data_IF_196834002444
#
_entry.id   IF_196834002444
#
_cell.length_a   1.000
_cell.length_b   1.000
_cell.length_c   1.000
_cell.angle_alpha   90.00
_cell.angle_beta   90.00
_cell.angle_gamma   90.00
#
_symmetry.space_group_name_H-M   'P 1'
#
loop_
_entity.id
_entity.type
_entity.pdbx_description
1 polymer ?
#
# COMPACT_ATOMS: atom_id res chain seq x y z
N UNK A 1 7.56 34.42 12.17
CA UNK A 1 8.21 32.74 11.77
C UNK A 1 7.23 31.85 11.67
N UNK A 2 5.70 32.08 11.22
CA UNK A 2 4.86 30.79 10.72
C UNK A 2 4.95 30.03 9.98
N UNK A 3 6.20 29.86 8.80
CA UNK A 3 6.39 29.40 7.64
C UNK A 3 6.75 27.74 8.39
N UNK A 4 6.88 27.21 8.78
CA UNK A 4 7.79 25.77 9.31
C UNK A 4 6.89 24.99 9.77
N UNK A 5 5.46 25.27 9.83
CA UNK A 5 4.87 23.84 10.72
C UNK A 5 4.39 22.80 9.38
N UNK A 6 5.16 21.65 9.63
CA UNK A 6 4.86 20.20 8.97
C UNK A 6 3.25 20.73 9.13
N UNK A 7 1.94 20.64 8.33
CA UNK A 7 1.02 20.27 9.10
C UNK A 7 0.63 18.83 10.14
N UNK A 8 -0.13 18.67 11.07
CA UNK A 8 0.19 18.22 12.24
C UNK A 8 -0.30 16.56 11.88
N UNK A 9 -1.57 16.75 10.85
CA UNK A 9 -1.83 15.47 10.36
C UNK A 9 -1.02 15.07 9.25
N UNK A 10 0.05 15.41 9.23
CA UNK A 10 1.74 14.75 8.26
C UNK A 10 2.49 14.34 9.11
N UNK A 11 2.88 14.80 10.35
CA UNK A 11 3.55 14.40 11.08
C UNK A 11 3.33 13.23 12.46
N UNK A 12 2.47 13.08 11.84
CA UNK A 12 1.84 11.50 12.86
C UNK A 12 2.43 10.30 12.12
N UNK A 13 3.97 10.02 11.73
CA UNK A 13 4.61 9.14 11.48
C UNK A 13 5.74 9.08 12.62
N UNK A 14 6.03 7.80 13.00
CA UNK A 14 7.66 7.69 13.45
C UNK A 14 8.36 7.63 12.68
N UNK A 15 8.40 7.58 11.46
CA UNK A 15 9.44 7.79 10.12
C UNK A 15 8.52 8.68 9.32
N UNK A 16 9.15 9.78 9.37
CA UNK A 16 8.67 10.99 8.18
C UNK A 16 9.82 11.26 7.01
N UNK A 17 9.73 10.35 5.74
CA UNK A 17 11.09 10.49 5.13
C UNK A 17 10.71 11.44 3.51
N UNK A 18 11.24 12.68 3.49
CA UNK A 18 11.36 13.18 2.88
C UNK A 18 12.30 13.37 1.48
N UNK A 19 13.14 12.44 1.74
CA UNK A 19 14.09 11.59 0.53
C UNK A 19 14.45 10.30 1.01
N UNK A 20 13.63 9.80 0.30
CA UNK A 20 13.88 7.86 0.29
C UNK A 20 15.47 7.67 -0.30
N UNK A 21 16.47 8.52 -0.68
CA UNK A 21 17.73 7.88 -0.51
C UNK A 21 18.78 6.95 0.31
N UNK A 22 18.07 6.80 1.21
CA UNK A 22 18.84 6.18 2.67
C UNK A 22 18.60 4.79 2.64
N UNK A 23 19.12 3.91 3.86
CA UNK A 23 18.90 2.44 4.27
C UNK A 23 18.40 2.77 5.41
N UNK A 24 17.55 1.79 5.03
CA UNK A 24 16.41 1.29 6.35
C UNK A 24 16.91 -0.06 6.73
N UNK A 25 17.17 -0.60 7.86
CA UNK A 25 16.81 -1.48 8.25
C UNK A 25 16.59 -1.64 9.53
N UNK A 26 15.92 -2.98 9.88
CA UNK A 26 15.64 -3.36 11.25
C UNK A 26 14.52 -2.73 12.07
N UNK A 27 14.31 -1.52 11.40
CA UNK A 27 13.71 -0.42 12.63
C UNK A 27 12.27 -0.94 12.81
N UNK A 28 11.69 -0.52 13.64
CA UNK A 28 10.22 -0.26 13.96
C UNK A 28 9.50 0.70 14.16
N UNK A 29 8.58 0.79 13.36
CA UNK A 29 7.20 1.55 13.36
C UNK A 29 6.30 1.79 14.22
N UNK A 30 5.65 2.76 14.79
CA UNK A 30 4.39 2.47 15.33
C UNK A 30 3.77 4.16 14.90
N UNK A 31 2.60 4.52 14.76
CA UNK A 31 2.09 5.70 13.88
C UNK A 31 0.97 5.87 14.11
N UNK A 32 0.13 6.79 14.51
CA UNK A 32 -1.34 7.13 14.62
C UNK A 32 -1.70 7.11 13.27
N UNK A 33 -1.27 7.92 12.43
CA UNK A 33 -1.63 7.80 10.89
C UNK A 33 -1.07 6.66 10.25
N UNK A 34 0.54 6.85 9.81
CA UNK A 34 1.49 5.71 9.64
C UNK A 34 2.57 5.75 10.54
N UNK A 35 3.54 4.19 10.28
CA UNK A 35 4.56 3.96 10.72
C UNK A 35 5.45 4.70 9.71
N UNK A 36 5.77 4.37 8.50
CA UNK A 36 7.04 5.03 7.48
C UNK A 36 5.89 5.54 6.29
N UNK A 37 5.90 7.33 6.29
CA UNK A 37 5.77 8.28 5.58
C UNK A 37 6.46 8.47 4.51
N UNK A 38 6.39 7.81 3.27
CA UNK A 38 7.52 8.11 2.21
C UNK A 38 6.52 9.44 1.42
N UNK A 39 6.51 11.00 2.24
CA UNK A 39 5.75 11.93 1.07
C UNK A 39 6.50 12.46 0.00
N UNK A 40 5.64 12.95 -0.73
CA UNK A 40 6.12 13.84 -2.20
C UNK A 40 6.93 15.02 -1.46
N UNK A 41 8.23 15.29 -1.84
CA UNK A 41 8.39 16.51 -2.01
C UNK A 41 8.75 16.75 -3.35
N UNK A 42 8.44 17.80 -4.19
CA UNK A 42 9.05 17.72 -5.51
C UNK A 42 10.07 19.07 -5.43
N UNK A 43 10.47 19.54 -4.32
CA UNK A 43 11.99 20.21 -4.47
C UNK A 43 12.14 20.40 -2.77
N UNK A 44 13.00 20.48 -2.82
CA UNK A 44 13.45 20.42 -1.03
C UNK A 44 12.86 21.85 -0.10
N UNK A 45 12.91 21.07 0.87
CA UNK A 45 12.20 22.80 1.96
C UNK A 45 12.86 23.14 3.11
N UNK A 46 12.61 24.36 3.91
CA UNK A 46 13.70 24.60 4.96
C UNK A 46 14.63 25.46 4.17
N UNK A 47 16.10 25.14 5.28
CA UNK A 47 17.68 25.32 5.11
C UNK A 47 18.03 25.29 3.34
N UNK A 48 17.41 24.12 2.88
CA UNK A 48 18.11 23.72 1.77
C UNK A 48 17.27 23.82 0.30
N UNK A 49 16.23 24.93 0.38
CA UNK A 49 15.28 25.41 -0.88
C UNK A 49 15.25 25.77 -1.87
N UNK A 50 16.76 26.35 -1.45
CA UNK A 50 17.31 26.85 -2.89
C UNK A 50 18.53 25.38 -3.56
N UNK A 51 18.14 24.35 -3.12
CA UNK A 51 19.12 23.12 -4.13
C UNK A 51 18.49 22.51 -5.17
N UNK A 52 18.71 22.56 -6.32
CA UNK A 52 17.88 22.18 -7.68
C UNK A 52 18.21 20.03 -7.55
N UNK A 53 16.82 19.98 -6.70
CA UNK A 53 16.55 18.55 -6.71
C UNK A 53 15.38 18.32 -6.74
N UNK A 54 14.96 16.71 -6.80
CA UNK A 54 13.68 16.33 -7.21
C UNK A 54 13.51 15.51 -5.94
N UNK A 55 13.52 15.79 -4.16
CA UNK A 55 13.53 14.69 -3.09
C UNK A 55 12.84 13.55 -3.71
N UNK A 56 11.45 13.57 -4.04
CA UNK A 56 10.70 12.51 -4.22
C UNK A 56 11.16 11.60 -5.22
N UNK A 57 11.49 12.13 -6.31
CA UNK A 57 12.59 11.18 -7.31
C UNK A 57 13.42 10.13 -6.84
N UNK A 58 13.77 10.10 -5.63
CA UNK A 58 15.36 9.73 -5.00
C UNK A 58 14.60 8.07 -4.76
N UNK A 59 15.23 6.93 -4.98
CA UNK A 59 15.19 5.48 -4.69
C UNK A 59 15.19 5.81 -3.42
N UNK A 60 14.91 4.50 -3.00
CA UNK A 60 15.12 3.65 -2.00
C UNK A 60 16.81 3.19 -1.90
N UNK A 61 17.77 3.16 -1.41
CA UNK A 61 19.16 2.50 -0.92
C UNK A 61 18.71 1.30 -0.73
N UNK A 62 17.96 1.25 0.55
CA UNK A 62 17.46 -0.14 0.73
C UNK A 62 16.37 0.03 2.01
N UNK A 63 15.55 -0.90 1.79
CA UNK A 63 14.79 -1.33 2.97
C UNK A 63 14.37 -2.59 3.37
N UNK A 64 14.94 -2.97 4.61
CA UNK A 64 15.58 -4.36 4.69
C UNK A 64 14.77 -4.55 6.43
N UNK A 65 13.98 -5.81 6.42
CA UNK A 65 13.76 -6.42 7.65
C UNK A 65 12.93 -5.44 8.89
N UNK A 66 12.36 -4.01 8.26
CA UNK A 66 11.50 -2.77 9.01
C UNK A 66 10.38 -3.87 9.23
N UNK A 67 9.63 -3.19 10.25
CA UNK A 67 8.49 -3.30 10.99
C UNK A 67 7.60 -2.49 11.51
N UNK A 68 6.21 -2.44 10.68
CA UNK A 68 5.30 -1.08 11.07
C UNK A 68 4.77 -1.76 11.73
N UNK A 69 3.29 -1.04 12.76
CA UNK A 69 2.53 -1.46 13.49
C UNK A 69 1.68 -0.58 14.11
N UNK A 70 0.41 -0.65 14.65
CA UNK A 70 -0.74 0.07 15.19
C UNK A 70 -0.83 1.51 14.73
N UNK A 71 -0.61 1.03 13.34
CA UNK A 71 -1.12 2.60 12.47
C UNK A 71 -2.48 2.77 11.88
N UNK A 72 -2.87 3.97 12.03
CA UNK A 72 -4.13 4.20 10.97
C UNK A 72 -5.36 3.60 11.65
N UNK A 73 -5.24 3.54 13.29
CA UNK A 73 -6.52 2.94 14.09
C UNK A 73 -8.08 4.05 13.96
N UNK A 74 -7.08 5.56 13.18
CA UNK A 74 -8.78 6.34 13.56
C UNK A 74 -9.08 6.75 12.38
N UNK A 75 -8.07 6.06 10.99
CA UNK A 75 -8.32 6.64 9.73
C UNK A 75 -8.10 5.51 8.78
N UNK A 76 -9.66 4.80 8.31
CA UNK A 76 -9.19 3.85 7.39
C UNK A 76 -8.56 3.43 5.87
N UNK A 77 -8.42 5.03 5.89
CA UNK A 77 -6.81 4.89 4.44
C UNK A 77 -5.54 4.93 4.94
N UNK A 78 -5.58 5.41 5.94
CA UNK A 78 -3.98 4.88 6.94
C UNK A 78 -3.07 3.89 6.25
N UNK A 79 -2.20 3.73 6.03
CA UNK A 79 -1.18 2.26 6.02
C UNK A 79 0.15 2.94 6.64
N UNK A 80 0.84 1.00 7.66
CA UNK A 80 2.00 1.06 7.86
C UNK A 80 2.75 1.43 7.20
N UNK A 81 2.97 0.87 5.91
CA UNK A 81 3.86 1.97 5.17
C UNK A 81 3.27 2.77 4.52
N UNK A 82 2.70 4.20 4.09
CA UNK A 82 2.68 5.04 3.40
C UNK A 82 3.61 5.71 2.48
N UNK A 83 3.28 5.67 0.80
CA UNK A 83 4.31 6.21 0.08
C UNK A 83 3.06 7.12 -1.04
N UNK A 84 3.05 8.56 -0.89
CA UNK A 84 1.80 8.89 -1.49
C UNK A 84 2.29 10.42 -1.04
N UNK A 85 1.10 10.89 -0.77
CA UNK A 85 0.82 12.43 -0.21
C UNK A 85 1.83 13.78 -1.28
N UNK A 86 1.33 15.10 -0.76
CA UNK A 86 2.20 15.84 -1.58
C UNK A 86 2.21 16.68 -0.54
N UNK A 87 4.00 16.99 -0.27
CA UNK A 87 4.38 18.79 0.61
C UNK A 87 4.72 19.68 0.01
N UNK A 88 4.72 20.87 -0.60
CA UNK A 88 5.58 21.45 -1.14
C UNK A 88 4.94 23.20 -0.81
N UNK A 89 5.85 24.10 -0.87
CA UNK A 89 5.47 25.10 -0.87
C UNK A 89 4.35 25.89 -1.80
N UNK A 90 3.46 26.78 -1.18
CA UNK A 90 2.21 27.35 -2.03
C UNK A 90 2.33 28.71 -1.60
N UNK A 91 2.63 29.57 -2.03
CA UNK A 91 2.52 30.85 -2.33
C UNK A 91 3.26 31.40 -1.25
N UNK A 92 3.85 30.84 -0.89
CA UNK A 92 5.50 31.14 0.71
C UNK A 92 4.99 30.44 1.92
N UNK A 93 3.92 29.13 1.78
CA UNK A 93 3.28 28.61 3.01
C UNK A 93 3.54 26.77 3.15
N UNK A 94 3.66 26.08 3.87
CA UNK A 94 4.61 24.47 3.18
C UNK A 94 2.99 24.01 3.45
N UNK A 95 2.23 23.49 2.18
CA UNK A 95 0.89 22.84 2.65
C UNK A 95 1.10 21.38 1.93
N UNK A 96 0.31 20.84 2.75
CA UNK A 96 0.31 19.47 2.59
C UNK A 96 -1.15 18.51 1.95
N UNK A 97 -1.26 17.99 1.32
CA UNK A 97 -1.85 16.80 0.46
C UNK A 97 -2.01 15.59 1.05
N UNK A 98 -2.58 15.03 1.94
CA UNK A 98 -2.87 13.15 2.06
C UNK A 98 -3.31 12.71 0.75
N UNK A 99 -3.42 13.38 -0.26
CA UNK A 99 -3.91 12.97 -1.02
C UNK A 99 -3.02 11.94 -2.21
N UNK A 100 -3.82 11.05 -2.92
CA UNK A 100 -3.23 9.85 -3.79
C UNK A 100 -2.67 10.79 -4.82
N UNK A 101 -1.14 10.87 -4.24
CA UNK A 101 -0.30 12.02 -5.56
C UNK A 101 1.09 10.67 -5.59
N UNK A 102 1.47 10.41 -7.03
CA UNK A 102 2.54 9.14 -7.38
C UNK A 102 3.90 9.78 -7.36
N UNK A 103 4.69 8.76 -7.26
CA UNK A 103 5.93 8.95 -7.00
C UNK A 103 6.65 8.59 -7.87
N UNK A 104 7.17 8.75 -8.74
CA UNK A 104 8.41 8.45 -9.71
C UNK A 104 9.46 7.92 -9.60
N UNK A 105 10.33 7.28 -8.72
CA UNK A 105 11.38 7.35 -8.33
C UNK A 105 12.69 7.24 -9.68
N UNK A 106 13.31 7.44 -9.81
CA UNK A 106 14.84 7.75 -10.46
C UNK A 106 15.97 7.55 -9.86
N UNK A 107 16.94 7.17 -11.01
CA UNK A 107 18.60 7.15 -10.10
C UNK A 107 18.82 8.04 -11.97
N UNK A 108 19.43 9.12 -11.63
CA UNK A 108 20.26 9.72 -12.85
C UNK A 108 19.97 9.25 -14.23
N UNK A 109 18.05 9.81 -13.84
CA UNK A 109 17.00 9.80 -15.01
C UNK A 109 16.57 8.74 -15.44
N UNK A 110 16.91 7.03 -14.70
CA UNK A 110 16.91 6.36 -15.47
C UNK A 110 15.41 5.97 -14.14
N UNK A 111 14.51 5.39 -14.72
CA UNK A 111 13.44 5.24 -13.24
C UNK A 111 13.73 3.83 -12.91
N UNK A 112 13.29 3.77 -11.48
CA UNK A 112 14.14 2.39 -10.30
C UNK A 112 12.58 2.14 -9.71
N UNK A 113 12.39 1.20 -9.10
CA UNK A 113 11.66 0.48 -7.99
C UNK A 113 11.75 0.68 -6.86
N UNK A 114 10.57 1.03 -5.87
CA UNK A 114 10.87 1.12 -4.76
C UNK A 114 10.49 0.03 -3.98
N UNK A 115 11.69 -0.84 -3.68
CA UNK A 115 11.64 -2.74 -2.88
C UNK A 115 11.61 -2.36 -1.61
N UNK A 116 10.41 -2.99 -1.13
CA UNK A 116 10.33 -3.49 0.44
C UNK A 116 10.96 -4.85 0.41
N UNK A 117 11.48 -4.62 1.49
CA UNK A 117 12.07 -6.67 1.84
C UNK A 117 12.04 -7.39 3.28
N UNK A 118 11.36 -8.17 3.29
CA UNK A 118 11.62 -9.00 4.59
C UNK A 118 10.58 -7.87 5.45
N UNK A 119 9.65 -7.06 5.21
CA UNK A 119 9.24 -6.13 5.62
C UNK A 119 7.93 -6.81 5.81
N UNK A 120 7.33 -6.54 7.66
CA UNK A 120 6.29 -7.00 8.48
C UNK A 120 5.06 -6.07 8.91
N UNK A 121 4.04 -6.13 9.01
CA UNK A 121 3.28 -5.19 8.67
C UNK A 121 2.05 -5.72 10.11
N UNK A 122 1.71 -5.16 11.18
CA UNK A 122 0.71 -5.69 12.34
C UNK A 122 -0.30 -4.27 13.13
N UNK A 123 -1.81 -5.55 12.86
CA UNK A 123 -2.50 -3.93 13.70
C UNK A 123 -2.83 -2.83 13.11
N UNK A 124 -2.63 -2.71 11.54
CA UNK A 124 -2.61 -1.92 10.66
C UNK A 124 -4.18 -1.74 9.85
N UNK A 125 -4.59 -0.42 9.20
CA UNK A 125 -5.92 -0.57 8.44
C UNK A 125 -5.12 -0.99 6.87
N UNK A 126 -3.90 -0.55 6.62
CA UNK A 126 -3.17 -1.27 5.02
C UNK A 126 -1.78 -1.45 6.00
N UNK A 127 -1.34 -2.37 5.55
CA UNK A 127 -0.24 -2.86 5.89
C UNK A 127 1.04 -1.78 4.86
N UNK A 128 0.39 -2.20 3.56
CA UNK A 128 1.47 -0.92 2.70
C UNK A 128 0.47 -0.30 1.49
N UNK A 129 0.21 0.78 1.60
CA UNK A 129 -0.33 1.74 0.53
C UNK A 129 0.57 2.44 -0.48
N UNK A 130 0.91 1.91 -1.36
CA UNK A 130 1.62 3.12 -2.52
C UNK A 130 1.13 3.40 -3.66
N UNK A 131 1.57 4.45 -3.97
CA UNK A 131 0.41 5.52 -4.94
C UNK A 131 1.68 5.55 -6.14
N UNK A 132 2.83 5.24 -5.47
CA UNK A 132 3.20 5.45 -6.80
C UNK A 132 3.71 4.78 -8.39
N UNK A 133 4.43 4.88 -9.56
CA UNK A 133 4.14 4.35 -10.54
C UNK A 133 5.24 2.62 -10.75
N UNK A 134 6.22 2.51 -9.63
CA UNK A 134 6.66 1.21 -9.58
C UNK A 134 7.25 0.49 -8.26
N UNK A 135 6.72 -0.21 -7.58
CA UNK A 135 6.87 -0.68 -6.75
C UNK A 135 6.97 -2.31 -6.64
N UNK A 136 7.90 -2.80 -5.43
CA UNK A 136 8.29 -4.29 -5.34
C UNK A 136 8.37 -4.81 -3.77
N UNK A 137 7.41 -5.43 -3.53
CA UNK A 137 7.61 -6.20 -2.21
C UNK A 137 7.64 -7.55 -1.66
N UNK A 138 8.82 -8.00 -1.23
CA UNK A 138 9.58 -9.57 -1.63
C UNK A 138 9.97 -9.91 -0.33
N UNK A 139 9.03 -10.97 0.48
CA UNK A 139 9.18 -11.89 1.66
C UNK A 139 8.15 -10.42 2.79
N UNK A 140 6.76 -9.89 2.14
CA UNK A 140 6.31 -9.40 3.07
C UNK A 140 5.31 -9.92 3.44
N UNK A 141 5.31 -9.62 4.84
CA UNK A 141 4.33 -10.58 5.98
C UNK A 141 3.40 -8.85 6.45
N UNK A 142 1.27 -9.47 6.42
CA UNK A 142 1.00 -8.38 7.37
C UNK A 142 -0.08 -9.11 8.06
N UNK A 143 -0.41 -9.04 9.17
CA UNK A 143 -0.83 -9.67 10.35
C UNK A 143 -2.34 -8.85 10.73
N UNK A 144 -3.23 -9.09 11.21
CA UNK A 144 -4.10 -8.58 11.96
C UNK A 144 -4.16 -7.14 11.18
N UNK A 145 -4.95 -6.97 10.03
CA UNK A 145 -5.04 -6.00 9.44
C UNK A 145 -6.67 -6.08 8.42
N UNK A 146 -6.52 -4.91 8.06
CA UNK A 146 -8.17 -4.50 7.52
C UNK A 146 -7.38 -4.87 5.69
N UNK A 147 -6.61 -4.37 5.49
CA UNK A 147 -5.81 -4.59 4.02
C UNK A 147 -4.46 -5.17 4.16
N UNK A 148 -4.19 -6.05 3.46
CA UNK A 148 -2.88 -6.33 3.15
C UNK A 148 -2.21 -5.30 2.60
N UNK A 149 -2.18 -5.40 1.40
CA UNK A 149 -1.74 -4.17 0.41
C UNK A 149 -2.85 -3.08 -0.65
N UNK A 150 -2.47 -2.22 -0.59
CA UNK A 150 -2.79 -1.39 -1.96
C UNK A 150 -1.54 -0.59 -2.94
N UNK A 151 -1.60 -1.10 -3.87
CA UNK A 151 -0.38 -1.05 -4.65
C UNK A 151 -0.72 -0.40 -6.43
N UNK A 152 -0.15 1.18 -6.71
CA UNK A 152 -0.70 1.35 -7.80
C UNK A 152 0.52 1.34 -8.80
N UNK A 153 0.24 1.48 -9.68
CA UNK A 153 1.67 1.59 -11.04
C UNK A 153 1.63 0.44 -11.20
N UNK A 154 3.35 -0.05 -11.58
CA UNK A 154 3.55 -1.75 -12.14
C UNK A 154 4.09 -1.95 -10.86
N UNK A 155 3.36 -3.37 -10.27
CA UNK A 155 3.32 -3.59 -8.94
C UNK A 155 4.20 -5.48 -8.64
N UNK A 156 5.10 -5.45 -8.37
CA UNK A 156 5.82 -6.92 -8.26
C UNK A 156 5.40 -7.29 -6.53
N UNK A 157 4.80 -8.80 -6.44
CA UNK A 157 4.94 -8.71 -5.28
C UNK A 157 4.65 -10.51 -4.60
N UNK A 158 6.46 -10.79 -3.94
CA UNK A 158 6.47 -11.97 -3.74
C UNK A 158 7.02 -12.42 -2.92
N UNK A 159 6.41 -14.50 -2.81
CA UNK A 159 6.87 -14.55 -0.93
C UNK A 159 6.22 -14.06 -0.09
N UNK A 160 4.96 -13.87 0.08
CA UNK A 160 3.93 -13.28 0.65
C UNK A 160 3.19 -14.21 1.67
N UNK A 161 2.84 -13.12 2.84
CA UNK A 161 1.53 -13.95 3.96
C UNK A 161 0.97 -12.69 4.20
N UNK A 162 -0.63 -12.91 3.86
CA UNK A 162 -1.56 -11.90 4.89
C UNK A 162 -2.11 -12.85 5.31
N UNK A 163 -1.77 -12.64 6.87
CA UNK A 163 -2.86 -13.28 7.65
C UNK A 163 -4.03 -12.43 8.24
N UNK A 164 -4.87 -13.11 8.28
CA UNK A 164 -6.35 -12.18 8.69
C UNK A 164 -6.09 -11.93 10.39
N UNK A 165 -6.12 -12.93 10.62
CA UNK A 165 -6.36 -13.18 12.29
C UNK A 165 -5.38 -13.85 12.82
N UNK A 166 -4.35 -13.71 13.38
CA UNK A 166 -3.16 -14.42 13.90
C UNK A 166 -3.89 -14.82 15.03
N UNK A 167 -2.81 -15.82 15.57
CA UNK A 167 -3.37 -16.67 16.99
C UNK A 167 -3.34 -15.47 18.09
N UNK A 168 -2.78 -13.93 18.10
CA UNK A 168 -2.73 -13.18 18.56
C UNK A 168 -4.23 -12.95 19.89
N UNK A 169 -4.29 -13.16 20.88
CA UNK A 169 -5.90 -13.18 21.82
C UNK A 169 -5.87 -11.20 21.98
N UNK A 170 -5.04 -10.86 21.89
CA UNK A 170 -5.32 -9.29 21.27
C UNK A 170 -5.52 -8.45 19.58
N UNK A 171 -4.78 -9.42 18.78
CA UNK A 171 -4.76 -8.84 17.54
C UNK A 171 -5.96 -8.33 16.35
N UNK A 172 -7.10 -8.45 17.39
CA UNK A 172 -8.17 -8.61 16.54
C UNK A 172 -8.53 -6.55 16.02
N UNK A 173 -8.50 -6.78 14.83
CA UNK A 173 -9.44 -5.26 14.55
C UNK A 173 -10.12 -5.53 13.62
N UNK A 174 -10.67 -4.55 14.21
CA UNK A 174 -12.88 -4.67 13.89
C UNK A 174 -12.63 -4.21 12.61
N UNK A 175 -13.15 -5.25 11.69
CA UNK A 175 -13.81 -4.79 10.29
C UNK A 175 -13.53 -6.29 9.44
N UNK A 176 -13.94 -6.00 7.79
CA UNK A 176 -13.69 -6.83 6.95
C UNK A 176 -11.87 -6.80 6.99
N UNK A 177 -11.46 -8.14 6.94
CA UNK A 177 -10.39 -8.26 6.52
C UNK A 177 -10.32 -8.44 4.72
N UNK A 178 -9.28 -7.42 3.85
CA UNK A 178 -8.61 -7.77 2.64
C UNK A 178 -7.46 -8.36 2.62
N UNK A 179 -7.37 -9.06 1.72
CA UNK A 179 -5.35 -9.40 1.74
C UNK A 179 -5.25 -8.74 0.81
N UNK A 180 -5.89 -8.78 -0.47
CA UNK A 180 -5.33 -7.58 -2.04
C UNK A 180 -6.04 -6.74 -2.17
N UNK A 181 -6.13 -5.79 -2.71
CA UNK A 181 -6.74 -5.17 -3.88
C UNK A 181 -6.70 -4.70 -4.95
N UNK A 182 -6.90 -5.44 -6.02
CA UNK A 182 -6.89 -5.15 -7.71
C UNK A 182 -7.27 -3.74 -7.91
N UNK A 183 -7.03 -2.98 -8.37
CA UNK A 183 -7.39 -1.44 -8.57
C UNK A 183 -7.58 -1.18 -10.01
N UNK A 184 -8.93 -0.41 -10.62
CA UNK A 184 -9.28 -0.54 -11.71
C UNK A 184 -8.67 0.70 -12.81
N UNK A 185 -7.26 1.48 -12.15
CA UNK A 185 -7.29 2.59 -13.18
C UNK A 185 -5.33 2.05 -13.59
N UNK A 186 -4.89 1.53 -14.84
CA UNK A 186 -3.60 1.66 -15.13
C UNK A 186 -2.39 1.05 -14.14
N UNK A 187 -3.33 -0.22 -13.76
CA UNK A 187 -1.84 -0.58 -12.49
C UNK A 187 -1.92 -2.10 -13.58
N UNK A 188 -0.49 -2.71 -13.40
CA UNK A 188 -0.14 -3.95 -13.43
C UNK A 188 0.46 -4.86 -12.54
N UNK A 189 -0.46 -5.93 -12.03
CA UNK A 189 0.27 -6.43 -10.79
C UNK A 189 0.50 -7.91 -10.49
N UNK A 190 1.66 -8.26 -10.46
CA UNK A 190 2.08 -9.66 -10.65
C UNK A 190 2.07 -9.89 -8.58
N UNK A 191 1.49 -11.04 -8.43
CA UNK A 191 1.36 -11.68 -7.35
C UNK A 191 2.12 -13.02 -7.98
N UNK A 192 3.00 -13.40 -6.73
CA UNK A 192 3.93 -14.72 -6.68
C UNK A 192 4.04 -15.43 -5.78
N UNK A 193 3.80 -16.96 -5.24
CA UNK A 193 4.17 -17.70 -4.17
C UNK A 193 3.60 -16.36 -3.25
N UNK A 194 2.09 -16.57 -3.04
CA UNK A 194 1.28 -15.61 -1.92
C UNK A 194 0.35 -16.55 -1.03
N UNK A 195 0.56 -16.65 0.02
CA UNK A 195 -0.22 -16.78 1.14
C UNK A 195 -1.42 -16.52 1.46
N UNK A 196 -2.87 -16.06 1.43
CA UNK A 196 -3.62 -15.75 2.17
C UNK A 196 -4.42 -16.79 3.61
N UNK A 197 -4.59 -16.01 4.75
CA UNK A 197 -4.64 -17.16 5.29
C UNK A 197 -5.38 -16.47 6.63
N UNK A 198 -6.13 -16.96 8.12
CA UNK A 198 -7.08 -17.21 8.56
C UNK A 198 -7.93 -15.78 8.37
N UNK A 199 -8.96 -16.25 7.12
CA UNK A 199 -9.91 -15.27 6.78
C UNK A 199 -11.03 -15.76 7.42
N UNK A 200 -11.76 -15.21 8.09
CA UNK A 200 -13.14 -15.89 8.86
C UNK A 200 -14.14 -14.82 8.08
N UNK A 201 -15.31 -15.47 7.82
CA UNK A 201 -16.34 -14.24 6.97
C UNK A 201 -16.84 -13.19 8.02
N UNK A 202 -16.50 -11.84 7.05
CA UNK A 202 -17.43 -11.48 8.16
C UNK A 202 -19.07 -11.14 8.10
N UNK A 203 -20.14 -11.41 9.07
CA UNK A 203 -21.39 -11.74 8.45
C UNK A 203 -22.04 -10.50 8.26
N UNK A 204 -22.86 -10.49 7.15
CA UNK A 204 -23.88 -9.23 6.50
C UNK A 204 -23.07 -8.63 5.56
N UNK A 205 -22.41 -8.49 5.61
CA UNK A 205 -20.91 -7.86 4.20
C UNK A 205 -20.82 -8.83 3.51
N UNK A 206 -21.21 -7.86 1.73
CA UNK A 206 -21.06 -9.20 0.61
C UNK A 206 -20.10 -8.47 -0.47
N UNK A 207 -20.13 -9.92 -1.41
CA UNK A 207 -19.11 -8.66 -2.55
C UNK A 207 -17.88 -7.69 -2.15
N UNK A 208 -17.61 -6.61 -2.51
CA UNK A 208 -16.26 -6.21 -2.55
C UNK A 208 -16.11 -5.81 -0.85
N UNK A 209 -17.12 -5.78 0.13
CA UNK A 209 -17.00 -5.10 1.07
C UNK A 209 -17.03 -6.59 2.61
N UNK A 210 -16.83 -7.16 2.45
CA UNK A 210 -16.63 -8.48 3.11
C UNK A 210 -15.00 -8.79 3.52
N UNK A 211 -15.21 -9.77 4.12
CA UNK A 211 -13.45 -10.55 3.95
C UNK A 211 -13.46 -11.42 3.12
N UNK A 212 -12.23 -11.18 2.19
CA UNK A 212 -12.00 -11.56 1.29
C UNK A 212 -9.96 -11.39 1.00
N UNK A 213 -9.52 -12.68 0.32
CA UNK A 213 -7.76 -12.89 0.07
C UNK A 213 -8.01 -11.74 -0.90
N UNK A 214 -8.33 -11.87 -2.01
CA UNK A 214 -8.29 -10.60 -3.39
C UNK A 214 -9.87 -10.58 -3.17
N UNK A 215 -9.61 -8.93 -3.40
CA UNK A 215 -10.94 -8.05 -3.85
C UNK A 215 -10.53 -6.66 -4.78
N UNK A 216 -11.87 -6.94 -5.81
CA UNK A 216 -11.52 -6.29 -7.28
C UNK A 216 -11.81 -4.68 -6.93
N UNK A 217 -11.65 -3.56 -6.80
CA UNK A 217 -12.18 -2.49 -7.13
C UNK A 217 -12.36 -1.67 -8.13
N UNK A 218 -14.05 -1.48 -8.40
CA UNK A 218 -14.47 -1.30 -9.53
C UNK A 218 -14.91 -0.21 -9.63
N UNK A 219 -14.30 1.12 -9.55
CA UNK A 219 -14.52 2.13 -9.10
C UNK A 219 -15.59 3.22 -9.75
N UNK A 220 -15.42 3.50 -11.12
CA UNK A 220 -16.29 4.56 -12.36
C UNK A 220 -15.73 4.14 -13.27
N UNK A 221 -16.25 4.46 -14.70
CA UNK A 221 -16.03 4.46 -15.93
C UNK A 221 -15.31 5.49 -16.57
N UNK A 222 -14.86 6.29 -15.73
CA UNK A 222 -14.03 7.47 -15.65
C UNK A 222 -12.10 7.02 -16.06
N UNK A 223 -12.23 5.85 -15.28
CA UNK A 223 -10.81 4.72 -15.08
C UNK A 223 -11.54 3.62 -15.31
N UNK A 224 -10.42 3.48 -17.05
CA UNK A 224 -10.85 1.89 -16.92
C UNK A 224 -9.69 0.76 -16.78
N UNK A 225 -9.63 -0.27 -16.68
CA UNK A 225 -8.45 -1.13 -16.68
C UNK A 225 -7.78 -1.13 -18.20
N UNK A 226 -6.81 -1.04 -18.23
CA UNK A 226 -5.63 -1.15 -19.45
C UNK A 226 -4.95 -1.89 -18.89
N UNK A 227 -4.26 -2.82 -17.59
CA UNK A 227 -3.36 -3.06 -17.64
C UNK A 227 -3.68 -5.07 -17.74
N UNK A 228 -2.62 -5.81 -17.82
CA UNK A 228 -3.41 -7.58 -17.15
C UNK A 228 -2.72 -7.18 -15.88
N UNK A 229 -3.29 -8.17 -14.52
CA UNK A 229 -3.09 -8.41 -13.48
C UNK A 229 -2.78 -9.79 -13.78
N UNK A 230 -1.56 -10.62 -12.95
CA UNK A 230 -1.45 -11.92 -13.04
C UNK A 230 -1.27 -12.43 -11.59
N UNK A 231 -1.62 -13.38 -11.52
CA UNK A 231 -0.92 -14.40 -10.07
C UNK A 231 -0.92 -15.78 -10.60
N UNK A 232 0.49 -16.30 -9.68
CA UNK A 232 0.49 -17.83 -9.49
C UNK A 232 0.78 -18.25 -8.23
N UNK A 233 1.10 -19.62 -8.19
CA UNK A 233 1.42 -20.08 -6.67
C UNK A 233 0.88 -19.00 -5.73
N UNK A 234 -0.29 -19.21 -5.67
CA UNK A 234 -1.29 -18.37 -4.60
C UNK A 234 -1.80 -19.54 -3.75
N UNK A 235 -2.06 -19.52 -2.29
CA UNK A 235 -2.66 -20.48 -1.13
C UNK A 235 -3.41 -20.11 -0.26
N UNK A 236 -4.26 -20.63 -0.39
CA UNK A 236 -5.76 -19.92 0.66
C UNK A 236 -5.20 -21.51 2.06
N UNK A 237 -5.45 -20.81 3.48
CA UNK A 237 -5.13 -21.69 4.58
C UNK A 237 -6.70 -20.86 5.63
N UNK A 238 -6.96 -21.89 6.00
CA UNK A 238 -8.07 -21.41 6.73
C UNK A 238 -9.04 -20.05 6.15
N UNK A 239 -8.98 -20.18 4.73
CA UNK A 239 -10.45 -19.08 4.26
C UNK A 239 -11.58 -19.57 4.45
N UNK A 240 -12.84 -18.77 4.69
CA UNK A 240 -13.90 -18.99 4.30
C UNK A 240 -14.56 -19.57 3.10
N UNK A 241 -15.51 -20.25 2.71
CA UNK A 241 -15.74 -21.40 1.01
C UNK A 241 -15.44 -20.36 0.29
N UNK A 242 -16.24 -19.02 0.75
CA UNK A 242 -16.06 -18.11 -0.94
C UNK A 242 -15.27 -16.92 -0.68
N UNK A 243 -14.53 -16.94 0.77
CA UNK A 243 -13.51 -15.99 0.93
C UNK A 243 -12.47 -15.57 0.20
N UNK A 244 -12.18 -16.24 -0.75
CA UNK A 244 -10.97 -15.97 -1.71
C UNK A 244 -11.23 -15.27 -3.17
N UNK A 245 -12.65 -14.40 -3.75
CA UNK A 245 -12.16 -13.00 -4.12
C UNK A 245 -13.67 -12.77 -4.12
N UNK A 246 -13.65 -11.51 -3.53
CA UNK A 246 -14.44 -10.29 -3.10
C UNK A 246 -14.44 -9.36 -4.61
N UNK A 247 -16.00 -9.78 -5.42
CA UNK A 247 -16.06 -8.79 -6.53
C UNK A 247 -17.41 -7.89 -6.47
N UNK A 248 -17.49 -6.87 -6.43
CA UNK A 248 -18.76 -6.14 -6.70
C UNK A 248 -18.96 -5.35 -8.17
N UNK A 249 -19.56 -6.72 -8.83
CA UNK A 249 -20.23 -6.12 -10.61
C UNK A 249 -20.82 -4.72 -10.14
N UNK A 250 -20.43 -4.15 -11.11
CA UNK A 250 -21.45 -2.29 -11.45
C UNK A 250 -21.37 -2.62 -13.02
N UNK A 251 -22.42 -2.23 -13.48
CA UNK A 251 -22.62 -1.84 -15.15
C UNK A 251 -21.80 -0.70 -15.17
N UNK A 252 -20.78 -1.04 -15.60
CA UNK A 252 -19.06 -0.03 -15.68
C UNK A 252 -18.23 -0.51 -17.08
N UNK A 253 -17.74 0.14 -17.92
CA UNK A 253 -16.73 -0.09 -18.56
C UNK A 253 -15.40 -0.64 -17.72
N UNK A 254 -15.37 -0.30 -16.58
CA UNK A 254 -14.17 -0.65 -15.53
C UNK A 254 -14.35 -2.08 -15.24
N UNK A 255 -15.36 -2.42 -14.83
CA UNK A 255 -16.05 -3.63 -14.34
C UNK A 255 -15.70 -5.06 -15.66
N UNK A 256 -15.53 -4.26 -17.03
CA UNK A 256 -15.96 -5.17 -18.10
C UNK A 256 -14.15 -5.57 -18.61
N UNK A 257 -13.42 -4.50 -18.26
CA UNK A 257 -12.15 -5.06 -18.85
C UNK A 257 -11.50 -5.31 -17.30
N UNK A 258 -11.48 -5.40 -16.25
CA UNK A 258 -11.00 -6.45 -15.36
C UNK A 258 -10.76 -7.35 -15.44
N UNK A 259 -9.62 -7.66 -15.28
CA UNK A 259 -9.51 -9.07 -15.79
C UNK A 259 -7.87 -9.16 -14.91
N UNK A 260 -7.79 -10.40 -14.19
CA UNK A 260 -6.92 -10.78 -13.23
C UNK A 260 -6.39 -12.45 -14.17
N UNK A 261 -5.13 -12.67 -14.14
CA UNK A 261 -4.53 -14.13 -15.31
C UNK A 261 -4.21 -14.74 -14.20
N UNK A 262 -5.03 -16.04 -14.05
CA UNK A 262 -4.34 -17.08 -13.07
C UNK A 262 -3.55 -17.82 -13.70
N UNK A 263 -2.09 -17.89 -14.09
CA UNK A 263 -1.53 -18.32 -14.77
C UNK A 263 -1.02 -20.17 -14.24
N UNK A 264 -1.33 -20.57 -13.26
CA UNK A 264 -1.08 -21.84 -13.14
C UNK A 264 -2.48 -23.00 -12.13
N UNK A 265 -3.49 -22.35 -12.34
CA UNK A 265 -5.14 -22.40 -11.76
C UNK A 265 -4.83 -22.66 -10.13
N UNK A 266 -3.68 -21.49 -9.34
CA UNK A 266 -3.99 -21.12 -8.16
C UNK A 266 -4.86 -20.56 -7.61
N UNK A 267 -5.73 -19.81 -8.20
CA UNK A 267 -6.63 -18.98 -7.74
C UNK A 267 -8.12 -19.82 -7.23
N UNK A 268 -8.42 -20.88 -8.23
CA UNK A 268 -9.31 -21.61 -8.22
C UNK A 268 -9.73 -22.49 -7.38
#
# INVERSE_FOLDING_TARGET
NHNLLVPADAAVAGFYISNANNEFYGNAASGGWTGYSFINFPAPIGLHQHVQMSPMERPLKKFYGNTAHSASYQWDLGACIYTGGLQEIKNGQLEYNVGRMDRNTKDFGVEKWMLFEQTRTYLCSIGIAHWGKRVEALGFAAHDILRGASLFGEAYMKDMVIDGKSSNPVGSRPGPTRGFEFYDTFVKTILDNVVFKNLEQTPHLTEQFGTYALVSMTHSDYFKPQGINAARNVRFENVWNNGRFGNYIRDTGASRYYNVMDYDGSLL
#
